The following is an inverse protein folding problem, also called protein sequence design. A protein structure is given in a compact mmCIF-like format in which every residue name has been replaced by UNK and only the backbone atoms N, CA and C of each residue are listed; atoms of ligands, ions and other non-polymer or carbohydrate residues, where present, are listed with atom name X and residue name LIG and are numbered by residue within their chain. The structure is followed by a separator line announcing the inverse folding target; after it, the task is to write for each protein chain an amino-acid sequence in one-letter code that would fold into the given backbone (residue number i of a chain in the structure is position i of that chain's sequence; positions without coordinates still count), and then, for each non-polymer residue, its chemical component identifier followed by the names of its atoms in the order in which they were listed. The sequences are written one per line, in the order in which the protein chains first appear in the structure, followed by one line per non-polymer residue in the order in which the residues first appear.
data_IF_324563251009
#
_entry.id   IF_324563251009
#
_cell.length_a   1.000
_cell.length_b   1.000
_cell.length_c   1.000
_cell.angle_alpha   90.00
_cell.angle_beta   90.00
_cell.angle_gamma   90.00
#
_symmetry.space_group_name_H-M   'P 1'
#
loop_
_entity.id
_entity.type
_entity.pdbx_description
1 polymer ?
#
# COMPACT_ATOMS: atom_id res chain seq x y z
N UNK A 1 7.36 11.14 -4.25
CA UNK A 1 5.97 11.28 -4.60
C UNK A 1 4.92 10.45 -3.47
N UNK A 2 3.53 10.94 -3.69
CA UNK A 2 2.59 10.62 -3.08
C UNK A 2 1.21 10.33 -3.69
N UNK A 3 1.19 8.95 -3.51
CA UNK A 3 -0.24 8.25 -3.80
C UNK A 3 -1.30 8.95 -2.85
N UNK A 4 -2.20 9.05 -3.86
CA UNK A 4 -3.57 9.33 -2.50
C UNK A 4 -4.86 9.06 -3.54
N UNK A 5 -6.17 8.82 -2.73
CA UNK A 5 -7.03 8.43 -2.91
C UNK A 5 -8.02 9.79 -3.95
N UNK A 6 -8.30 9.93 -4.57
CA UNK A 6 -8.93 10.61 -5.55
C UNK A 6 -9.77 11.46 -4.54
N UNK A 7 -10.40 12.55 -4.36
CA UNK A 7 -11.49 13.15 -3.06
C UNK A 7 -11.85 12.98 -2.15
N UNK A 8 -10.47 11.99 -1.31
CA UNK A 8 -11.09 11.12 -0.33
C UNK A 8 -9.99 12.30 0.74
N UNK A 9 -9.39 13.07 0.46
CA UNK A 9 -8.48 14.39 1.53
C UNK A 9 -9.26 15.15 1.86
N UNK A 10 -9.33 15.58 3.18
CA UNK A 10 -9.66 16.89 3.37
C UNK A 10 -9.03 18.04 2.94
N UNK A 11 -9.51 19.31 2.72
CA UNK A 11 -8.99 20.57 2.20
C UNK A 11 -7.82 20.88 3.36
N UNK A 12 -7.98 20.67 4.52
CA UNK A 12 -7.21 21.48 5.77
C UNK A 12 -5.43 19.87 5.32
N UNK A 13 -5.89 18.70 5.67
CA UNK A 13 -4.95 17.83 5.15
C UNK A 13 -4.41 17.89 3.74
N UNK A 14 -4.57 18.56 3.13
CA UNK A 14 -4.56 18.86 1.01
C UNK A 14 -3.45 19.92 1.43
N UNK A 15 -3.76 21.25 2.40
CA UNK A 15 -3.30 21.90 2.24
C UNK A 15 -1.85 21.90 3.42
N UNK A 16 -1.94 20.74 4.37
CA UNK A 16 -0.91 20.46 5.25
C UNK A 16 0.09 20.08 4.61
N UNK A 17 -0.46 18.53 3.76
CA UNK A 17 0.84 18.17 2.64
C UNK A 17 1.51 19.17 1.69
N UNK A 18 0.22 20.01 0.83
CA UNK A 18 1.44 20.60 -0.25
C UNK A 18 2.23 22.17 0.60
N UNK A 19 2.29 22.35 1.57
CA UNK A 19 3.28 23.01 2.34
C UNK A 19 4.29 22.55 2.75
N UNK A 20 4.18 21.46 3.26
CA UNK A 20 5.42 20.35 3.81
C UNK A 20 5.78 19.27 2.66
N UNK A 21 5.45 19.52 1.50
CA UNK A 21 6.30 18.71 0.50
C UNK A 21 7.10 19.76 -0.88
N UNK A 22 7.93 19.08 -1.46
CA UNK A 22 9.03 19.70 -2.08
C UNK A 22 7.92 20.50 -3.20
N UNK A 23 8.17 21.33 -4.01
CA UNK A 23 7.59 22.49 -5.06
C UNK A 23 7.75 20.92 -6.41
N UNK A 24 8.61 20.15 -6.42
CA UNK A 24 9.31 18.95 -7.47
C UNK A 24 7.85 17.58 -6.85
N UNK A 25 7.46 17.37 -5.64
CA UNK A 25 6.84 16.50 -5.32
C UNK A 25 6.13 15.87 -6.23
N UNK A 26 5.81 14.36 -6.92
CA UNK A 26 4.61 14.03 -8.12
C UNK A 26 3.68 13.58 -7.29
N UNK A 27 2.00 14.26 -7.42
CA UNK A 27 0.84 14.06 -6.38
C UNK A 27 0.15 13.03 -7.83
N UNK A 28 0.11 11.72 -7.40
CA UNK A 28 -0.68 10.47 -8.06
C UNK A 28 -1.95 10.73 -7.17
N UNK A 29 -3.07 10.48 -8.00
CA UNK A 29 -4.45 10.64 -7.83
C UNK A 29 -5.19 9.00 -7.82
N UNK A 30 -5.34 7.92 -7.18
CA UNK A 30 -5.56 6.84 -7.75
C UNK A 30 -7.29 6.81 -7.68
N UNK A 31 -8.16 6.10 -8.67
CA UNK A 31 -9.41 6.18 -8.67
C UNK A 31 -9.67 5.11 -7.17
N UNK A 32 -11.14 5.76 -6.60
CA UNK A 32 -10.77 4.45 -4.98
C UNK A 32 -11.35 3.37 -5.60
N UNK A 33 -11.52 2.40 -5.14
CA UNK A 33 -12.17 1.10 -5.43
C UNK A 33 -11.64 0.06 -6.48
N UNK A 34 -10.86 0.96 -7.43
CA UNK A 34 -9.97 0.45 -8.79
C UNK A 34 -8.81 0.47 -8.55
N UNK A 35 -8.26 1.37 -8.47
CA UNK A 35 -6.54 1.82 -7.94
C UNK A 35 -6.54 2.00 -6.83
N UNK A 36 -7.11 2.76 -6.22
CA UNK A 36 -6.52 2.91 -4.70
C UNK A 36 -7.80 1.82 -4.01
N UNK A 37 -7.13 0.47 -3.60
CA UNK A 37 -8.10 -0.43 -3.28
C UNK A 37 -8.39 -0.65 -1.50
N UNK A 38 -9.58 -1.07 -1.73
CA UNK A 38 -10.21 -1.43 0.09
C UNK A 38 -9.44 -2.37 0.90
N UNK A 39 -9.62 -2.46 2.31
CA UNK A 39 -9.14 -2.72 2.94
C UNK A 39 -9.39 -4.48 2.32
N UNK A 40 -10.90 -4.99 2.33
CA UNK A 40 -10.87 -6.44 2.01
C UNK A 40 -9.89 -6.81 0.53
N UNK A 41 -10.34 -5.74 -0.50
CA UNK A 41 -9.78 -5.77 -1.56
C UNK A 41 -7.91 -6.05 -1.78
N UNK A 42 -7.47 -5.64 -0.21
CA UNK A 42 -6.11 -5.46 -0.55
C UNK A 42 -5.90 -6.58 0.39
N UNK A 43 -6.38 -7.13 1.35
CA UNK A 43 -5.84 -8.59 2.19
C UNK A 43 -6.05 -9.60 0.89
N UNK A 44 -7.28 -9.61 0.09
CA UNK A 44 -7.27 -10.69 -1.13
C UNK A 44 -6.26 -10.69 -2.25
N UNK A 45 -6.11 -10.05 -1.84
CA UNK A 45 -4.76 -9.39 -3.67
C UNK A 45 -3.77 -9.67 -2.99
N UNK A 46 -3.03 -9.57 -2.09
CA UNK A 46 -2.25 -9.91 -1.46
C UNK A 46 -1.69 -11.13 -1.19
N UNK A 47 -3.26 -12.15 -0.41
CA UNK A 47 -3.03 -13.35 -0.37
C UNK A 47 -2.63 -14.13 -1.87
N UNK A 48 -3.52 -13.69 -2.37
CA UNK A 48 -3.39 -13.96 -4.07
C UNK A 48 -2.62 -13.94 -4.76
N UNK A 49 -1.54 -12.96 -4.27
CA UNK A 49 -0.50 -12.81 -5.31
C UNK A 49 0.80 -13.45 -4.60
N UNK A 50 0.49 -14.09 -3.64
CA UNK A 50 1.76 -15.30 -3.56
C UNK A 50 2.79 -14.70 -3.45
N UNK A 51 3.22 -13.50 -3.06
CA UNK A 51 4.29 -12.53 -2.54
C UNK A 51 5.33 -12.66 -1.46
N UNK A 52 4.42 -13.35 -0.49
CA UNK A 52 5.67 -14.39 0.79
C UNK A 52 5.87 -15.75 1.08
N UNK A 53 6.19 -15.65 0.19
CA UNK A 53 6.15 -17.42 -0.33
C UNK A 53 7.47 -17.67 0.04
N UNK A 54 7.92 -18.74 1.35
CA UNK A 54 8.96 -18.95 1.03
C UNK A 54 9.48 -20.28 -0.21
N UNK A 55 10.82 -20.08 0.10
CA UNK A 55 11.92 -21.25 -1.30
C UNK A 55 11.29 -22.65 -1.06
N UNK A 56 10.68 -23.30 0.21
CA UNK A 56 10.27 -24.82 0.10
C UNK A 56 8.50 -24.43 0.12
N UNK A 57 8.02 -23.14 -0.48
CA UNK A 57 6.73 -23.60 -1.01
C UNK A 57 5.25 -23.77 -0.79
N UNK A 58 5.22 -24.30 0.38
CA UNK A 58 3.88 -24.74 1.10
C UNK A 58 2.99 -23.87 2.18
N UNK A 59 3.88 -22.49 2.28
CA UNK A 59 3.19 -21.60 3.36
C UNK A 59 3.64 -19.75 2.86
N UNK A 60 2.50 -19.11 2.59
CA UNK A 60 2.40 -17.84 3.05
C UNK A 60 3.08 -17.47 4.11
N UNK A 61 3.93 -16.92 4.34
CA UNK A 61 4.62 -16.35 5.57
C UNK A 61 4.19 -14.74 5.19
N UNK A 62 3.38 -14.40 6.12
CA UNK A 62 2.89 -13.11 5.92
C UNK A 62 4.20 -11.87 6.90
N UNK A 63 5.11 -11.30 6.80
CA UNK A 63 6.13 -10.26 7.38
C UNK A 63 4.93 -10.32 8.97
N UNK A 64 5.49 -10.12 10.15
CA UNK A 64 4.69 -10.17 11.01
C UNK A 64 4.50 -8.35 11.79
N UNK A 65 4.65 -7.65 11.05
CA UNK A 65 4.24 -6.31 10.86
C UNK A 65 3.03 -5.95 9.95
N UNK A 66 2.50 -6.93 9.21
CA UNK A 66 1.50 -6.86 8.29
C UNK A 66 0.79 -7.68 8.85
N UNK A 67 0.77 -8.33 9.54
CA UNK A 67 0.13 -9.62 10.23
C UNK A 67 -0.43 -8.79 11.33
N UNK A 68 0.47 -8.17 12.33
CA UNK A 68 -0.07 -7.40 13.22
C UNK A 68 -1.32 -6.01 12.60
N UNK A 69 -1.20 -5.58 11.69
CA UNK A 69 -2.05 -4.34 11.36
C UNK A 69 -3.20 -5.01 10.12
N UNK A 70 -3.16 -6.41 9.93
CA UNK A 70 -4.03 -7.02 9.14
C UNK A 70 -5.64 -6.56 9.07
N UNK A 71 -6.16 -6.37 10.42
CA UNK A 71 -7.34 -5.74 11.15
C UNK A 71 -7.21 -4.45 11.10
N UNK A 72 -6.27 -3.46 10.77
CA UNK A 72 -6.52 -2.39 10.34
C UNK A 72 -6.64 -1.64 8.89
N UNK A 73 -8.00 -1.35 8.61
CA UNK A 73 -8.24 -0.92 7.41
C UNK A 73 -7.71 0.10 6.62
N UNK A 74 -7.16 1.17 7.49
CA UNK A 74 -6.87 1.76 6.88
C UNK A 74 -5.20 1.65 6.29
N UNK A 75 -4.64 1.04 7.56
CA UNK A 75 -3.60 0.41 6.91
C UNK A 75 -3.40 -0.57 5.63
N UNK A 76 -4.39 -1.35 5.49
CA UNK A 76 -4.63 -2.30 4.87
C UNK A 76 -4.99 -1.55 3.38
N UNK A 77 -5.86 -0.58 3.45
CA UNK A 77 -6.13 0.09 2.12
C UNK A 77 -4.73 0.78 1.72
N UNK A 78 -3.98 1.86 2.53
CA UNK A 78 -3.01 2.60 1.76
C UNK A 78 -1.97 1.40 1.63
N UNK A 79 -1.88 0.41 2.16
CA UNK A 79 -0.80 -0.29 1.70
C UNK A 79 -1.29 -1.54 0.23
N UNK A 80 -2.74 -1.19 -0.13
CA UNK A 80 -3.33 -1.42 -1.35
C UNK A 80 -3.31 -0.72 -2.00
N UNK A 81 -3.33 0.29 -2.42
CA UNK A 81 -2.90 1.36 -3.00
C UNK A 81 -1.35 1.36 -3.38
N UNK A 82 -0.48 0.81 -2.53
CA UNK A 82 0.89 0.95 -3.11
C UNK A 82 1.00 -0.53 -3.90
N UNK A 83 0.62 -1.35 -3.30
CA UNK A 83 0.62 -2.70 -4.32
C UNK A 83 -0.29 -2.77 -5.78
N UNK A 84 -0.82 -1.84 -5.66
CA UNK A 84 -1.49 -1.34 -7.21
C UNK A 84 -0.82 -1.07 -7.80
N UNK A 85 -0.44 -0.14 -7.50
CA UNK A 85 0.48 1.29 -8.12
C UNK A 85 1.87 0.45 -8.67
N UNK A 86 2.16 -0.14 -7.71
CA UNK A 86 3.69 -0.78 -7.94
C UNK A 86 2.99 -2.28 -9.17
N UNK A 87 2.05 -2.65 -8.94
CA UNK A 87 1.87 -3.61 -9.89
C UNK A 87 1.37 -3.21 -11.71
N UNK A 88 0.80 -1.82 -11.19
CA UNK A 88 0.84 -1.09 -12.73
C UNK A 88 2.30 -0.82 -13.17
N UNK A 89 3.38 -0.41 -12.31
CA UNK A 89 4.64 -0.49 -13.12
C UNK A 89 5.29 -1.96 -12.69
N UNK A 90 4.72 -2.91 -12.81
CA UNK A 90 5.71 -4.16 -12.97
C UNK A 90 6.99 -4.41 -12.06
N UNK A 91 6.52 -3.38 -10.68
CA UNK A 91 7.68 -3.75 -10.10
C UNK A 91 7.45 -4.30 -8.64
N UNK A 92 5.98 -5.03 -8.13
CA UNK A 92 5.63 -4.78 -7.31
C UNK A 92 5.98 -6.48 -6.62
N UNK A 93 6.29 -7.35 -7.47
CA UNK A 93 6.99 -8.74 -7.29
C UNK A 93 8.44 -8.67 -6.67
N UNK A 94 9.43 -8.21 -6.81
CA UNK A 94 10.99 -7.86 -7.05
C UNK A 94 10.71 -7.01 -5.47
N UNK A 95 10.04 -6.06 -4.98
CA UNK A 95 9.93 -5.55 -3.66
C UNK A 95 9.00 -6.25 -2.89
N UNK A 96 8.05 -6.61 -3.13
CA UNK A 96 7.53 -7.07 -2.21
C UNK A 96 7.95 -8.76 -1.51
N UNK A 97 8.66 -9.84 -2.25
CA UNK A 97 9.02 -10.41 -1.72
C UNK A 97 10.17 -10.70 -1.19
N UNK A 98 10.89 -9.34 -0.58
CA UNK A 98 11.89 -8.85 0.18
C UNK A 98 11.80 -8.97 1.78
N UNK A 99 9.90 -8.88 2.01
CA UNK A 99 8.81 -9.11 3.03
C UNK A 99 9.62 -8.04 4.11
N UNK A 100 10.48 -7.26 3.37
CA UNK A 100 10.69 -5.60 4.55
C UNK A 100 9.61 -4.77 4.83
N UNK A 101 9.00 -5.04 5.72
CA UNK A 101 8.01 -4.44 6.59
C UNK A 101 8.40 -3.70 7.85
N UNK A 102 8.73 -2.90 7.97
CA UNK A 102 8.58 -1.81 9.08
C UNK A 102 7.36 -0.73 9.66
N UNK A 103 7.06 -1.05 10.96
CA UNK A 103 5.90 0.05 11.78
C UNK A 103 6.46 1.29 11.77
N UNK A 104 5.67 2.33 11.23
CA UNK A 104 5.97 3.66 11.57
C UNK A 104 5.48 4.28 12.84
N UNK A 105 6.57 4.61 13.53
CA UNK A 105 6.31 5.37 14.82
C UNK A 105 6.43 6.83 15.03
N UNK A 106 5.45 7.70 14.89
CA UNK A 106 5.91 8.83 15.03
C UNK A 106 6.40 9.59 16.49
#
# INVERSE_FOLDING_TARGET
ELLIEKSHLSTRALRILKNNTSPTTIWTHLKPGTEFWDADTSRRELKCGNYFTTQEGEDDVWPEVLQQYKDDDLVMSAVGALVSYLKFLLLERPLLSQGNFEKYSP
#
